data_IF_301381388084
#
_entry.id   IF_301381388084
#
_cell.length_a   1.000
_cell.length_b   1.000
_cell.length_c   1.000
_cell.angle_alpha   90.00
_cell.angle_beta   90.00
_cell.angle_gamma   90.00
#
_symmetry.space_group_name_H-M   'P 1'
#
loop_
_entity.id
_entity.type
_entity.pdbx_description
1 polymer ?
#
# COMPACT_ATOMS: atom_id res chain seq x y z
N UNK A 1 -64.47 -7.21 24.92
CA UNK A 1 -63.63 -7.57 23.47
C UNK A 1 -61.81 -7.82 23.96
N UNK A 2 -61.35 -8.74 23.57
CA UNK A 2 -59.94 -9.05 23.46
C UNK A 2 -59.50 -8.64 21.59
N UNK A 3 -58.62 -7.84 21.68
CA UNK A 3 -58.12 -7.38 20.50
C UNK A 3 -56.59 -8.68 20.55
N UNK A 4 -56.88 -9.27 20.13
CA UNK A 4 -55.31 -10.30 19.14
C UNK A 4 -55.08 -10.16 18.13
N UNK A 5 -54.49 -8.90 18.15
CA UNK A 5 -53.27 -9.10 17.20
C UNK A 5 -52.30 -10.15 16.82
N UNK A 6 -52.18 -11.01 15.22
CA UNK A 6 -51.41 -11.98 15.38
C UNK A 6 -49.97 -11.00 15.17
N UNK A 7 -49.19 -12.07 15.92
CA UNK A 7 -47.46 -10.98 15.58
C UNK A 7 -47.41 -11.42 14.05
N UNK A 8 -46.70 -10.59 13.99
CA UNK A 8 -46.11 -10.54 12.04
C UNK A 8 -45.59 -11.45 12.11
N UNK A 9 -45.59 -12.70 10.80
CA UNK A 9 -45.36 -13.90 11.12
C UNK A 9 -43.29 -14.06 10.40
N UNK A 10 -42.48 -13.98 11.42
CA UNK A 10 -41.01 -13.62 11.35
C UNK A 10 -40.34 -14.82 9.66
N UNK A 11 -40.68 -13.70 9.02
CA UNK A 11 -40.01 -14.50 7.54
C UNK A 11 -38.48 -15.13 7.82
N UNK A 12 -38.25 -15.96 8.45
CA UNK A 12 -37.16 -16.69 9.29
C UNK A 12 -36.51 -17.02 7.49
N UNK A 13 -36.79 -17.37 6.92
CA UNK A 13 -36.26 -17.90 5.27
C UNK A 13 -35.63 -17.02 4.72
N UNK A 14 -36.34 -15.56 4.59
CA UNK A 14 -36.03 -14.57 3.90
C UNK A 14 -34.24 -14.06 4.85
N UNK A 15 -34.42 -14.13 6.46
CA UNK A 15 -33.43 -13.49 6.70
C UNK A 15 -31.94 -14.26 6.96
N UNK A 16 -32.59 -15.81 6.60
CA UNK A 16 -31.16 -16.33 6.61
C UNK A 16 -30.94 -15.84 4.97
N UNK A 17 -31.71 -16.02 4.21
CA UNK A 17 -31.00 -15.88 2.90
C UNK A 17 -30.13 -14.86 2.72
N UNK A 18 -30.60 -13.78 3.29
CA UNK A 18 -29.96 -12.03 4.08
C UNK A 18 -28.50 -12.72 4.01
N UNK A 19 -28.34 -13.16 4.91
CA UNK A 19 -26.74 -13.80 5.84
C UNK A 19 -26.40 -14.60 4.93
N UNK A 20 -26.57 -15.58 4.24
CA UNK A 20 -25.80 -15.84 3.32
C UNK A 20 -25.34 -15.69 2.15
N UNK A 21 -26.09 -14.55 1.40
CA UNK A 21 -26.00 -13.25 0.62
C UNK A 21 -24.53 -11.95 1.04
N UNK A 22 -24.90 -11.75 2.44
CA UNK A 22 -23.69 -11.03 3.26
C UNK A 22 -22.70 -11.72 3.35
N UNK A 23 -22.88 -12.86 3.72
CA UNK A 23 -21.08 -13.89 3.70
C UNK A 23 -20.92 -13.88 2.01
N UNK A 24 -21.48 -14.30 1.10
CA UNK A 24 -21.14 -14.49 -0.09
C UNK A 24 -20.46 -13.43 -0.88
N UNK A 25 -21.18 -12.16 -0.28
CA UNK A 25 -20.74 -10.79 -0.87
C UNK A 25 -19.33 -10.33 -0.09
N UNK A 26 -18.97 -10.50 1.15
CA UNK A 26 -17.97 -10.53 2.03
C UNK A 26 -16.47 -11.27 1.71
N UNK A 27 -16.73 -12.50 1.24
CA UNK A 27 -15.68 -13.24 0.87
C UNK A 27 -15.74 -12.96 -0.70
N UNK A 28 -16.52 -12.53 -1.00
CA UNK A 28 -15.88 -12.21 -2.69
C UNK A 28 -15.03 -10.83 -2.61
N UNK A 29 -15.49 -9.98 -1.81
CA UNK A 29 -15.09 -8.39 -1.32
C UNK A 29 -13.56 -8.80 -0.72
N UNK A 30 -13.37 -9.49 -0.48
CA UNK A 30 -12.25 -9.95 0.22
C UNK A 30 -11.27 -10.40 -0.75
N UNK A 31 -11.65 -11.71 -1.65
CA UNK A 31 -10.78 -11.74 -2.60
C UNK A 31 -10.43 -10.89 -3.72
N UNK A 32 -11.11 -9.99 -4.18
CA UNK A 32 -10.36 -9.28 -4.52
C UNK A 32 -9.71 -8.22 -4.46
N UNK A 33 -10.09 -7.47 -3.43
CA UNK A 33 -9.58 -6.57 -2.41
C UNK A 33 -8.16 -7.08 -2.27
N UNK A 34 -7.70 -8.71 -2.04
CA UNK A 34 -6.88 -8.87 -1.48
C UNK A 34 -5.89 -9.29 -3.04
N UNK A 35 -6.65 -9.69 -4.18
CA UNK A 35 -5.68 -9.38 -5.33
C UNK A 35 -5.14 -8.14 -5.64
N UNK A 36 -6.20 -7.34 -5.68
CA UNK A 36 -5.89 -5.69 -5.91
C UNK A 36 -4.82 -4.70 -4.74
N UNK A 37 -4.40 -5.12 -3.44
CA UNK A 37 -3.62 -5.27 -2.81
C UNK A 37 -2.37 -5.72 -3.02
N UNK A 38 -2.35 -7.07 -3.17
CA UNK A 38 -1.42 -7.89 -3.62
C UNK A 38 -0.56 -6.88 -4.82
N UNK A 39 -1.32 -6.63 -5.46
CA UNK A 39 -0.74 -5.58 -7.26
C UNK A 39 -0.10 -4.34 -7.05
N UNK A 40 -1.15 -3.39 -6.30
CA UNK A 40 -0.68 -2.37 -5.62
C UNK A 40 0.89 -2.32 -4.64
N UNK A 41 1.07 -3.36 -3.81
CA UNK A 41 2.03 -3.18 -3.01
C UNK A 41 3.24 -3.76 -3.34
N UNK A 42 3.19 -4.86 -4.82
CA UNK A 42 4.05 -5.02 -5.90
C UNK A 42 4.90 -3.87 -6.53
N UNK A 43 4.00 -3.12 -7.33
CA UNK A 43 4.39 -1.90 -7.53
C UNK A 43 5.08 -0.96 -6.72
N UNK A 44 4.26 -1.00 -5.75
CA UNK A 44 5.17 0.06 -4.51
C UNK A 44 6.14 -0.18 -3.97
N UNK A 45 6.36 -1.30 -3.93
CA UNK A 45 8.16 -2.47 -3.08
C UNK A 45 9.21 -2.05 -4.34
N UNK A 46 8.82 -2.07 -5.31
CA UNK A 46 9.36 -2.13 -6.41
C UNK A 46 9.96 -1.07 -6.81
N UNK A 47 9.09 0.24 -6.73
CA UNK A 47 9.53 1.48 -6.73
C UNK A 47 10.44 1.79 -5.29
N UNK A 48 9.97 1.59 -4.25
CA UNK A 48 11.13 1.41 -2.84
C UNK A 48 12.04 1.12 -3.44
N UNK A 49 12.46 -0.16 -3.77
CA UNK A 49 13.56 -1.06 -4.29
C UNK A 49 14.34 0.06 -5.27
N UNK A 50 13.77 1.05 -6.22
CA UNK A 50 14.62 1.25 -6.97
C UNK A 50 15.30 2.64 -6.28
N UNK A 51 14.54 3.17 -5.95
CA UNK A 51 15.24 4.27 -5.36
C UNK A 51 15.94 4.04 -4.09
N UNK A 52 15.70 3.28 -3.45
CA UNK A 52 16.58 2.65 -2.43
C UNK A 52 18.11 2.48 -2.82
N UNK A 53 18.16 1.60 -3.90
CA UNK A 53 19.10 1.41 -5.06
C UNK A 53 19.87 2.71 -5.45
N UNK A 54 19.38 3.19 -6.03
CA UNK A 54 19.61 4.85 -6.35
C UNK A 54 20.47 5.62 -5.08
N UNK A 55 19.72 5.51 -4.37
CA UNK A 55 20.47 6.34 -3.20
C UNK A 55 21.67 5.62 -2.49
N UNK A 56 21.45 4.53 -2.71
CA UNK A 56 22.68 3.31 -1.49
C UNK A 56 23.73 3.65 -2.83
N UNK A 57 23.80 3.80 -3.75
CA UNK A 57 25.07 3.42 -4.97
C UNK A 57 25.67 5.03 -5.11
N UNK A 58 24.59 6.24 -4.95
CA UNK A 58 25.06 7.02 -4.84
C UNK A 58 25.71 7.48 -3.23
N UNK A 59 25.42 7.06 -2.46
CA UNK A 59 26.26 6.82 -1.18
C UNK A 59 27.74 6.11 -1.34
N UNK A 60 27.65 5.30 -1.81
CA UNK A 60 28.63 4.36 -1.89
C UNK A 60 29.71 5.33 -3.08
N UNK A 61 28.97 5.69 -4.52
CA UNK A 61 29.60 6.38 -5.10
C UNK A 61 31.02 7.53 -3.92
N UNK A 62 30.23 8.62 -3.77
CA UNK A 62 30.63 9.15 -2.53
C UNK A 62 31.55 8.87 -1.77
N UNK A 63 31.57 7.49 -1.15
CA UNK A 63 31.94 7.11 -0.01
C UNK A 63 34.08 6.95 -1.07
N UNK A 64 33.74 6.18 -1.94
CA UNK A 64 34.43 5.87 -2.82
C UNK A 64 35.07 7.06 -3.13
N UNK A 65 34.74 7.88 -4.11
CA UNK A 65 35.13 9.13 -4.29
C UNK A 65 36.40 9.87 -3.49
N UNK A 66 35.44 10.13 -2.38
CA UNK A 66 35.92 10.68 -0.95
C UNK A 66 37.23 10.14 -0.36
N UNK A 67 36.87 8.55 -0.69
CA UNK A 67 37.71 7.77 -0.16
C UNK A 67 39.36 7.32 -0.79
N UNK A 68 39.50 7.09 -2.35
CA UNK A 68 40.45 7.13 -3.20
C UNK A 68 40.87 8.12 -3.72
N UNK A 69 39.97 9.28 -3.87
CA UNK A 69 40.25 10.57 -4.34
C UNK A 69 40.87 12.23 -3.98
N UNK A 70 40.21 11.84 -2.16
CA UNK A 70 40.32 12.44 -1.11
C UNK A 70 39.19 14.09 -1.75
N UNK A 71 38.23 13.73 -3.22
CA UNK A 71 37.52 14.62 -3.98
C UNK A 71 35.86 14.91 -3.26
N UNK A 72 35.72 16.17 -2.47
CA UNK A 72 34.47 16.11 -2.16
C UNK A 72 33.36 16.42 -3.19
N UNK A 73 32.50 15.67 -3.56
CA UNK A 73 31.57 15.86 -4.39
C UNK A 73 30.40 16.71 -3.86
N UNK A 74 30.49 17.31 -2.70
CA UNK A 74 29.50 18.04 -2.19
C UNK A 74 30.24 19.54 -2.36
N UNK A 75 31.21 19.41 -1.98
CA UNK A 75 32.09 20.80 -2.62
C UNK A 75 32.41 21.24 -3.77
N UNK A 76 32.37 20.24 -4.81
CA UNK A 76 32.59 20.59 -6.06
C UNK A 76 31.03 21.17 -6.83
N UNK A 77 29.99 20.00 -6.36
CA UNK A 77 28.63 20.57 -6.70
C UNK A 77 28.44 22.10 -6.53
N UNK A 78 28.23 22.44 -4.71
CA UNK A 78 28.22 23.52 -4.05
C UNK A 78 29.09 24.80 -4.46
N UNK A 79 30.35 24.61 -4.38
CA UNK A 79 31.53 25.51 -4.88
C UNK A 79 31.38 26.20 -6.19
N UNK A 80 31.21 25.25 -7.11
CA UNK A 80 30.89 25.55 -8.41
C UNK A 80 29.82 26.66 -8.37
N UNK A 81 28.75 26.61 -7.38
CA UNK A 81 27.73 27.77 -7.50
C UNK A 81 28.26 28.97 -6.75
N UNK A 82 28.55 29.30 -6.28
CA UNK A 82 29.43 30.22 -5.14
C UNK A 82 30.65 31.09 -5.43
N UNK A 83 30.90 30.73 -6.67
CA UNK A 83 32.34 31.70 -7.37
C UNK A 83 31.25 33.08 -8.35
N UNK A 84 30.50 33.88 -8.05
CA UNK A 84 30.20 34.93 -8.75
C UNK A 84 29.69 36.14 -7.68
#
# INVERSE_FOLDING_TARGET
>A
MNSYRPAPSSNLWITAFKIVLLIFALYFSAIVLSHVFSWVFTITFFLIRIAVSIIVGFFLLHFLLKLLFRFDLWNFIFASRFSR
#
